data_IF_126444054248
#
_entry.id   IF_126444054248
#
_cell.length_a   1.000
_cell.length_b   1.000
_cell.length_c   1.000
_cell.angle_alpha   90.00
_cell.angle_beta   90.00
_cell.angle_gamma   90.00
#
_symmetry.space_group_name_H-M   'P 1'
#
loop_
_entity.id
_entity.type
_entity.pdbx_description
1 polymer ?
#
# COMPACT_ATOMS: atom_id res chain seq x y z
N UNK A 1 14.32 -20.25 -5.15
CA UNK A 1 13.83 -19.61 -4.70
C UNK A 1 12.71 -18.58 -6.43
N UNK A 2 11.19 -18.43 -6.20
CA UNK A 2 10.12 -17.40 -6.90
C UNK A 2 10.19 -16.44 -6.33
N UNK A 3 10.85 -15.48 -7.20
CA UNK A 3 10.34 -13.98 -7.30
C UNK A 3 9.05 -14.01 -8.29
N UNK A 4 7.81 -12.96 -6.96
CA UNK A 4 6.54 -13.07 -7.69
C UNK A 4 6.69 -11.65 -8.42
N UNK A 5 5.89 -11.75 -9.58
CA UNK A 5 5.39 -10.38 -9.95
C UNK A 5 4.40 -9.72 -9.41
N UNK A 6 4.72 -8.46 -9.29
CA UNK A 6 3.98 -7.64 -8.75
C UNK A 6 3.22 -6.28 -9.34
N UNK A 7 2.04 -6.72 -9.47
CA UNK A 7 1.22 -5.71 -10.66
C UNK A 7 0.02 -5.01 -9.21
N UNK A 8 -0.07 -3.97 -10.11
CA UNK A 8 -1.54 -2.66 -9.52
C UNK A 8 -2.55 -3.07 -10.48
N UNK A 9 -3.71 -3.14 -9.72
CA UNK A 9 -5.09 -2.78 -10.85
C UNK A 9 -4.56 -1.11 -11.13
N UNK A 10 -5.74 -0.84 -11.91
CA UNK A 10 -5.95 -0.01 -12.20
C UNK A 10 -7.07 0.89 -10.94
N UNK A 11 -7.20 0.59 -9.99
CA UNK A 11 -8.40 0.85 -8.75
C UNK A 11 -7.24 1.33 -7.84
N UNK A 12 -6.13 0.24 -7.78
CA UNK A 12 -4.88 0.43 -6.98
C UNK A 12 -4.10 1.04 -6.93
N UNK A 13 -3.75 1.84 -8.42
CA UNK A 13 -2.92 3.00 -8.97
C UNK A 13 -3.88 4.27 -8.99
N UNK A 14 -5.08 4.46 -9.17
CA UNK A 14 -6.21 5.45 -8.46
C UNK A 14 -5.87 5.52 -7.20
N UNK A 15 -6.47 4.82 -6.38
CA UNK A 15 -6.08 4.73 -4.51
C UNK A 15 -4.62 5.06 -4.20
N UNK A 16 -3.32 4.99 -4.89
CA UNK A 16 -2.45 5.56 -4.72
C UNK A 16 -2.11 6.91 -5.11
N UNK A 17 -2.51 7.35 -6.02
CA UNK A 17 -2.77 8.84 -6.41
C UNK A 17 -3.46 9.62 -5.69
N UNK A 18 -4.74 9.07 -5.06
CA UNK A 18 -5.84 10.15 -4.28
C UNK A 18 -4.82 10.11 -3.07
N UNK A 19 -4.38 9.24 -2.40
CA UNK A 19 -3.24 9.07 -1.29
C UNK A 19 -2.06 10.19 -1.23
N UNK A 20 -1.59 9.96 -2.67
CA UNK A 20 -0.33 11.37 -2.87
C UNK A 20 -0.89 12.66 -2.51
N UNK A 21 -2.66 12.81 -3.27
CA UNK A 21 -2.74 14.20 -3.59
C UNK A 21 -3.02 14.65 -1.94
N UNK A 22 -3.71 13.77 -1.22
CA UNK A 22 -4.19 13.97 0.20
C UNK A 22 -3.41 14.38 1.54
N UNK A 23 -2.17 13.82 0.49
CA UNK A 23 -0.81 13.66 1.95
C UNK A 23 0.04 15.01 1.30
N UNK A 24 -0.01 15.60 0.12
CA UNK A 24 0.88 16.96 -0.13
C UNK A 24 -0.81 18.02 0.14
N UNK A 25 -1.81 17.86 0.09
CA UNK A 25 -2.68 18.78 0.99
C UNK A 25 -2.20 19.01 2.28
N UNK A 26 -2.37 17.99 2.93
CA UNK A 26 -1.93 18.04 4.60
C UNK A 26 -1.06 18.49 4.36
N UNK A 27 0.57 18.33 3.74
CA UNK A 27 1.62 18.86 4.38
C UNK A 27 1.44 20.38 3.74
N UNK A 28 0.96 20.71 2.35
CA UNK A 28 1.07 22.05 2.59
C UNK A 28 0.40 22.71 3.23
N UNK A 29 -1.13 22.31 3.94
CA UNK A 29 -1.23 22.67 5.14
C UNK A 29 -0.79 23.07 6.23
N UNK A 30 0.25 22.15 6.69
CA UNK A 30 0.82 22.38 7.79
C UNK A 30 2.08 23.91 7.90
N UNK A 31 2.01 24.23 9.31
CA UNK A 31 2.81 25.37 9.41
C UNK A 31 4.41 25.01 9.46
N UNK A 32 4.88 24.38 9.07
CA UNK A 32 5.91 23.67 8.60
C UNK A 32 6.06 22.50 7.53
N UNK A 33 6.07 23.19 6.07
CA UNK A 33 5.58 22.13 5.10
C UNK A 33 6.72 21.08 4.91
N UNK A 34 6.58 19.98 4.44
CA UNK A 34 7.62 18.83 4.32
C UNK A 34 7.08 18.52 2.56
N UNK A 35 8.60 18.97 1.97
CA UNK A 35 8.32 18.90 0.43
C UNK A 35 9.01 17.89 0.08
N UNK A 36 9.63 16.94 1.29
CA UNK A 36 9.89 15.41 1.05
C UNK A 36 9.45 14.32 1.14
N UNK A 37 8.05 14.86 1.27
CA UNK A 37 6.84 13.61 2.03
C UNK A 37 6.36 13.29 0.65
N UNK A 38 6.30 13.26 -0.56
CA UNK A 38 5.84 12.42 -1.97
C UNK A 38 7.01 11.44 -2.04
N UNK A 39 8.18 11.79 -2.28
CA UNK A 39 9.48 10.98 -2.19
C UNK A 39 9.24 10.27 -1.04
N UNK A 40 9.13 9.90 0.49
CA UNK A 40 9.02 9.32 1.40
C UNK A 40 7.72 8.09 1.42
N UNK A 41 6.74 8.70 0.83
CA UNK A 41 6.10 7.63 0.22
C UNK A 41 5.82 6.45 -1.13
N UNK A 42 6.73 7.49 -1.99
CA UNK A 42 7.23 6.57 -2.57
C UNK A 42 8.00 5.52 -2.34
N UNK A 43 9.28 5.60 -1.89
CA UNK A 43 10.33 4.98 -1.53
C UNK A 43 9.60 4.03 -0.55
N UNK A 44 8.74 4.37 0.26
CA UNK A 44 8.28 3.03 1.37
C UNK A 44 6.86 2.25 0.36
N UNK A 45 6.61 2.80 -0.36
CA UNK A 45 5.72 1.80 -1.30
C UNK A 45 6.69 0.92 -2.38
N UNK A 46 7.77 1.43 -2.96
CA UNK A 46 8.76 0.82 -3.40
C UNK A 46 9.52 -0.31 -2.52
N UNK A 47 9.36 -0.23 -1.47
CA UNK A 47 10.15 -0.99 -0.40
C UNK A 47 9.22 -2.01 -0.42
N UNK A 48 7.97 -1.73 -0.13
CA UNK A 48 6.40 -2.81 -0.09
C UNK A 48 6.70 -3.41 -1.20
N UNK A 49 6.37 -3.38 -2.42
CA UNK A 49 6.44 -3.85 -3.49
C UNK A 49 7.80 -5.05 -3.60
N UNK A 50 8.54 -4.46 -3.15
CA UNK A 50 9.93 -5.55 -3.04
C UNK A 50 10.09 -6.90 -2.35
N UNK A 51 9.04 -6.42 -0.72
CA UNK A 51 9.18 -7.51 0.01
C UNK A 51 7.74 -8.31 -0.71
N UNK A 52 6.87 -7.83 -1.69
CA UNK A 52 5.86 -8.77 -1.65
C UNK A 52 6.31 -9.54 -3.00
N UNK A 53 7.21 -8.82 -3.69
CA UNK A 53 7.79 -9.44 -4.66
C UNK A 53 8.80 -11.11 -4.16
N UNK A 54 9.33 -10.93 -2.74
CA UNK A 54 9.91 -11.70 -2.52
C UNK A 54 8.92 -12.45 -1.48
N UNK A 55 8.36 -12.40 -0.68
CA UNK A 55 7.28 -12.84 0.08
C UNK A 55 5.96 -12.68 0.74
N UNK A 56 5.17 -12.50 -0.11
CA UNK A 56 3.75 -12.18 -0.29
C UNK A 56 3.30 -12.76 0.68
N UNK A 57 3.55 -14.27 1.16
CA UNK A 57 2.60 -15.20 2.51
C UNK A 57 3.33 -14.23 3.66
N UNK A 58 4.47 -14.08 3.70
CA UNK A 58 4.74 -13.58 4.83
C UNK A 58 3.72 -12.26 5.82
N UNK A 59 2.90 -11.83 4.52
CA UNK A 59 2.15 -10.72 5.28
C UNK A 59 0.73 -11.26 5.80
N UNK A 60 -0.28 -10.65 6.81
CA UNK A 60 -1.45 -11.69 7.45
C UNK A 60 -2.36 -11.80 6.07
N UNK A 61 -3.61 -12.04 6.57
CA UNK A 61 -4.38 -12.33 5.91
C UNK A 61 -5.18 -11.09 5.49
N UNK A 62 -5.87 -10.98 4.74
CA UNK A 62 -6.81 -9.60 4.82
C UNK A 62 -8.01 -10.05 5.62
N UNK A 63 -8.48 -9.14 6.44
CA UNK A 63 -9.45 -9.23 7.35
C UNK A 63 -10.85 -10.12 7.05
N UNK A 64 -11.35 -9.45 5.73
CA UNK A 64 -12.59 -10.52 4.48
C UNK A 64 -11.91 -11.29 3.72
N UNK A 65 -10.81 -12.28 4.13
CA UNK A 65 -10.35 -12.75 2.98
C UNK A 65 -10.93 -14.48 3.05
N UNK A 66 -11.49 -14.47 1.75
CA UNK A 66 -12.59 -16.10 1.52
C UNK A 66 -11.49 -17.10 1.52
N UNK A 67 -10.38 -16.38 1.26
CA UNK A 67 -8.71 -18.35 1.03
C UNK A 67 -7.80 -17.95 1.71
N UNK A 68 -6.59 -18.39 1.65
CA UNK A 68 -5.74 -17.83 1.76
C UNK A 68 -5.01 -16.96 0.92
N UNK A 69 -4.99 -16.59 0.38
CA UNK A 69 -4.27 -15.91 -1.18
C UNK A 69 -4.86 -14.56 -0.74
N UNK A 70 -5.76 -14.26 -0.56
CA UNK A 70 -6.32 -12.85 -0.33
C UNK A 70 -5.27 -12.50 1.10
N UNK A 71 -4.53 -11.44 1.05
CA UNK A 71 -3.82 -11.16 2.40
C UNK A 71 -3.75 -9.64 1.88
N UNK A 72 -2.93 -9.16 3.24
CA UNK A 72 -2.91 -7.55 3.20
C UNK A 72 -1.52 -6.96 3.87
N UNK A 73 -0.51 -6.06 3.27
CA UNK A 73 0.36 -5.57 3.82
C UNK A 73 0.21 -4.20 4.40
N UNK A 74 0.96 -3.74 5.78
CA UNK A 74 0.73 -2.84 6.71
C UNK A 74 1.85 -2.06 6.00
N UNK A 75 2.02 -0.59 5.14
CA UNK A 75 3.08 -0.07 4.82
C UNK A 75 3.35 0.85 5.96
N UNK A 76 4.60 0.99 6.15
CA UNK A 76 4.63 2.07 7.55
C UNK A 76 4.91 3.15 6.80
N UNK A 77 4.13 4.74 7.35
CA UNK A 77 3.96 5.75 6.55
C UNK A 77 3.80 6.88 7.59
N UNK A 78 4.76 7.69 8.28
CA UNK A 78 4.41 8.59 9.23
C UNK A 78 3.52 8.34 10.22
N UNK A 79 2.66 8.66 10.93
CA UNK A 79 2.05 7.76 12.37
C UNK A 79 1.28 7.10 11.73
N UNK A 80 0.87 7.02 10.90
CA UNK A 80 -0.23 6.47 10.34
C UNK A 80 0.00 5.55 8.86
N UNK A 81 -0.14 4.07 8.50
CA UNK A 81 0.26 3.72 7.54
C UNK A 81 -0.84 3.51 6.38
N UNK A 82 -0.40 2.95 4.82
CA UNK A 82 -1.01 2.46 4.55
C UNK A 82 -1.44 0.79 4.38
N UNK A 83 -2.63 0.83 3.83
CA UNK A 83 -2.57 -1.01 4.00
C UNK A 83 -2.74 -1.56 1.90
N UNK A 84 -2.17 -2.18 2.11
CA UNK A 84 -2.29 -2.31 0.49
C UNK A 84 -2.67 -4.16 0.21
N UNK A 85 -4.16 -4.09 0.00
CA UNK A 85 -4.60 -5.45 0.27
C UNK A 85 -4.41 -6.46 -1.53
N UNK A 86 -4.32 -7.30 -1.50
CA UNK A 86 -3.53 -7.99 -2.54
C UNK A 86 -4.25 -9.71 -2.79
N UNK A 87 -3.95 -10.16 -3.97
CA UNK A 87 -4.23 -11.65 -3.87
C UNK A 87 -2.98 -12.17 -4.51
N UNK A 88 -2.31 -13.48 -4.14
CA UNK A 88 -1.67 -14.09 -4.74
C UNK A 88 -2.29 -15.36 -6.00
N UNK A 89 -1.73 -15.30 -7.48
CA UNK A 89 -2.45 -15.90 -8.23
C UNK A 89 -1.04 -16.60 -8.73
N UNK A 90 -0.43 -17.83 -8.68
CA UNK A 90 0.27 -18.42 -9.19
C UNK A 90 1.95 -17.35 -9.39
N UNK A 91 2.47 -16.79 -9.48
CA UNK A 91 3.78 -16.07 -9.21
C UNK A 91 3.88 -14.73 -9.44
N UNK A 92 2.06 -14.72 -9.57
CA UNK A 92 1.56 -12.81 -9.22
C UNK A 92 1.23 -12.40 -8.42
N UNK A 93 1.16 -11.27 -8.07
CA UNK A 93 1.12 -10.95 -6.12
C UNK A 93 0.10 -9.31 -7.23
N UNK A 94 -1.48 -9.59 -7.08
CA UNK A 94 -2.06 -8.15 -7.47
C UNK A 94 -2.80 -7.55 -6.59
N UNK A 95 -1.98 -6.36 -6.69
CA UNK A 95 -2.77 -5.74 -5.70
C UNK A 95 -3.56 -4.79 -6.05
N UNK A 96 -4.93 -5.40 -5.18
CA UNK A 96 -6.06 -4.32 -5.75
C UNK A 96 -6.45 -3.70 -5.34
N UNK A 97 -6.22 -3.18 -3.62
CA UNK A 97 -6.76 -1.49 -3.13
C UNK A 97 -5.63 -1.39 -2.43
N UNK A 98 -5.49 0.10 -1.90
CA UNK A 98 -4.59 0.71 -1.38
C UNK A 98 -5.14 1.77 -0.28
N UNK A 99 -4.90 1.71 0.34
CA UNK A 99 -6.07 2.67 1.64
C UNK A 99 -5.06 3.53 3.07
N UNK A 100 -5.19 4.97 2.89
CA UNK A 100 -4.42 5.07 4.52
C UNK A 100 -5.06 4.77 5.57
N UNK A 101 -4.70 4.38 6.08
CA UNK A 101 -5.15 3.82 7.76
C UNK A 101 -6.19 4.87 8.36
N UNK A 102 -5.55 6.09 8.33
CA UNK A 102 -6.53 7.31 8.69
C UNK A 102 -7.82 7.37 7.99
N UNK A 103 -8.30 7.34 7.01
CA UNK A 103 -9.02 6.45 6.13
C UNK A 103 -10.10 5.70 6.47
N UNK A 104 -9.63 4.66 6.68
CA UNK A 104 -10.51 3.11 7.28
C UNK A 104 -11.18 3.63 8.32
N UNK A 105 -10.49 4.45 9.60
CA UNK A 105 -10.79 5.26 10.73
C UNK A 105 -12.36 5.50 11.02
N UNK A 106 -12.70 5.87 9.71
CA UNK A 106 -13.69 7.10 9.53
C UNK A 106 -15.10 6.33 8.83
N UNK A 107 -15.18 5.32 9.51
CA UNK A 107 -16.20 4.49 9.18
C UNK A 107 -17.62 5.07 9.81
#
# INVERSE_FOLDING_TARGET
MTLYRVVLTDEAADDLLRIEDFIIERGLASATPDLDVVRRLRDAVDRALQLLAFSPYSCRKAARAVNDRQRELIIPFGSAGLVAAFEVRGEIVRIGAIRHQLEQDYH
#
